data_IF_633341714017
#
_entry.id   IF_633341714017
#
_cell.length_a   1.000
_cell.length_b   1.000
_cell.length_c   1.000
_cell.angle_alpha   90.00
_cell.angle_beta   90.00
_cell.angle_gamma   90.00
#
_symmetry.space_group_name_H-M   'P 1'
#
loop_
_entity.id
_entity.type
_entity.pdbx_description
1 polymer ?
#
# COMPACT_ATOMS: atom_id res chain seq x y z
N UNK A 1 -2.62 2.06 6.40
CA UNK A 1 -2.31 1.45 5.27
C UNK A 1 -1.56 1.10 4.36
N UNK A 2 -1.79 -0.37 3.30
CA UNK A 2 -0.34 -0.70 2.85
C UNK A 2 0.03 0.13 1.67
N UNK A 3 -0.39 1.21 1.52
CA UNK A 3 0.08 1.48 -0.36
C UNK A 3 0.65 3.20 0.37
N UNK A 4 1.14 4.01 -0.75
CA UNK A 4 1.23 5.12 -0.78
C UNK A 4 0.30 5.90 -1.34
N UNK A 5 -0.43 6.38 -0.09
CA UNK A 5 -1.55 7.18 -0.42
C UNK A 5 -1.25 8.30 -0.71
N UNK A 6 -2.19 8.57 -2.60
CA UNK A 6 -3.28 8.42 -2.53
C UNK A 6 -3.42 7.23 -3.87
N UNK A 7 -2.36 6.82 -3.60
CA UNK A 7 -2.38 5.36 -4.95
C UNK A 7 -2.76 4.04 -4.11
N UNK A 8 -3.32 3.16 -4.98
CA UNK A 8 -4.14 1.89 -4.17
C UNK A 8 -4.63 2.24 -2.95
N UNK A 9 -5.61 3.38 -3.09
CA UNK A 9 -7.16 2.94 -1.91
C UNK A 9 -7.87 1.75 -2.15
N UNK A 10 -8.12 1.09 -0.96
CA UNK A 10 -9.14 -0.08 -0.98
C UNK A 10 -8.33 -1.21 -0.60
N UNK A 11 -8.66 -1.76 -1.73
CA UNK A 11 -8.77 -3.57 -1.71
C UNK A 11 -6.95 -3.92 -2.04
N UNK A 12 -6.09 -4.91 -1.48
CA UNK A 12 -4.82 -5.41 -1.71
C UNK A 12 -4.04 -4.12 -2.55
N UNK A 13 -3.61 -3.17 -1.95
CA UNK A 13 -2.69 -2.03 -2.53
C UNK A 13 -1.29 -2.64 -3.32
N UNK A 14 -0.62 -3.81 -1.98
CA UNK A 14 0.61 -4.30 -2.22
C UNK A 14 0.28 -5.11 -3.63
N UNK A 15 -0.58 -6.13 -4.40
CA UNK A 15 -0.81 -6.14 -5.59
C UNK A 15 -0.85 -4.79 -6.35
N UNK A 16 -1.76 -4.36 -6.44
CA UNK A 16 -2.15 -3.90 -7.69
C UNK A 16 -0.57 -2.01 -7.85
N UNK A 17 0.35 -2.08 -6.80
CA UNK A 17 1.36 -1.63 -6.86
C UNK A 17 2.00 -1.99 -8.02
N UNK A 18 2.17 -2.93 -7.96
CA UNK A 18 3.32 -3.59 -8.57
C UNK A 18 2.40 -4.27 -10.36
N UNK A 19 1.49 -4.41 -10.29
CA UNK A 19 0.55 -4.86 -11.54
C UNK A 19 0.38 -3.45 -12.49
N UNK A 20 0.46 -2.57 -11.36
CA UNK A 20 -0.45 -0.57 -12.23
C UNK A 20 0.94 0.15 -12.64
N UNK A 21 1.80 -0.14 -11.96
CA UNK A 21 3.60 0.40 -11.71
C UNK A 21 3.20 1.70 -10.83
N UNK A 22 2.36 1.79 -9.63
CA UNK A 22 2.18 2.76 -9.07
C UNK A 22 3.73 2.76 -7.66
N UNK A 23 3.44 3.77 -6.80
CA UNK A 23 4.79 3.66 -5.88
C UNK A 23 4.10 2.86 -4.53
N UNK A 24 4.39 1.75 -4.15
CA UNK A 24 4.67 1.25 -3.13
C UNK A 24 4.84 2.02 -1.72
N UNK A 25 4.08 1.72 -1.34
CA UNK A 25 4.57 2.47 0.62
C UNK A 25 3.14 2.68 1.35
N UNK A 26 3.49 3.14 2.38
CA UNK A 26 3.10 2.74 3.61
C UNK A 26 2.09 4.06 4.09
N UNK A 27 0.94 4.20 4.25
CA UNK A 27 0.32 5.56 4.79
C UNK A 27 -0.21 5.40 6.39
N UNK A 28 -0.64 6.29 7.68
CA UNK A 28 -1.16 6.10 8.40
C UNK A 28 -2.63 7.61 7.77
N UNK A 29 -3.20 7.76 8.27
CA UNK A 29 -4.51 8.33 7.16
C UNK A 29 -5.70 8.61 8.69
N UNK A 30 -6.28 9.84 8.58
CA UNK A 30 -7.72 9.44 9.24
C UNK A 30 -8.82 8.81 8.60
N UNK A 31 -9.39 8.39 9.14
CA UNK A 31 -10.69 8.00 8.75
C UNK A 31 -11.86 8.80 8.25
N UNK A 32 -12.37 8.87 7.02
CA UNK A 32 -13.78 9.79 6.87
C UNK A 32 -14.71 8.40 6.45
N UNK A 33 -16.04 9.33 5.52
CA UNK A 33 -16.66 8.43 4.84
C UNK A 33 -16.13 7.51 3.76
N UNK A 34 -15.36 8.00 3.09
CA UNK A 34 -14.65 6.92 1.86
C UNK A 34 -13.93 6.46 2.73
N UNK A 35 -13.37 5.46 1.18
CA UNK A 35 -12.46 4.13 1.57
C UNK A 35 -11.24 4.75 0.86
N UNK A 36 -10.66 4.80 3.01
CA UNK A 36 -8.86 5.20 2.64
C UNK A 36 -8.99 6.89 1.68
N UNK A 37 -9.68 7.75 2.20
CA UNK A 37 -9.86 8.85 1.43
C UNK A 37 -9.52 10.09 2.55
N UNK A 38 -9.14 9.92 3.82
CA UNK A 38 -9.41 10.68 5.06
C UNK A 38 -7.94 10.89 4.82
N UNK A 39 -7.48 13.06 5.58
CA UNK A 39 -6.20 13.20 5.73
C UNK A 39 -5.06 12.54 5.72
N UNK A 40 -3.79 12.57 5.19
CA UNK A 40 -2.72 11.58 5.22
C UNK A 40 -1.63 12.49 6.48
N UNK A 41 -1.89 11.61 7.25
CA UNK A 41 -0.69 12.00 8.31
C UNK A 41 0.59 11.90 8.14
N UNK A 42 0.76 10.24 7.78
CA UNK A 42 2.20 10.25 7.66
C UNK A 42 2.15 9.14 6.79
N UNK A 43 3.35 9.32 5.63
CA UNK A 43 3.66 8.66 4.34
C UNK A 43 4.70 8.03 3.77
N UNK A 44 5.28 6.99 3.48
CA UNK A 44 6.67 6.65 3.01
C UNK A 44 6.51 5.49 2.17
N UNK A 45 7.54 5.59 1.70
CA UNK A 45 7.47 5.12 -0.26
C UNK A 45 8.77 4.04 0.34
N UNK A 46 8.07 2.72 -0.32
CA UNK A 46 8.95 1.84 0.08
C UNK A 46 9.12 1.05 -1.50
N UNK A 47 10.68 1.29 -1.69
CA UNK A 47 11.20 0.77 -2.98
C UNK A 47 11.59 -0.75 -2.68
N UNK A 48 10.94 -1.77 -3.77
CA UNK A 48 11.47 -2.95 -4.08
C UNK A 48 11.97 -3.04 -5.33
N UNK A 49 13.26 -3.82 -5.20
CA UNK A 49 13.71 -4.57 -6.41
C UNK A 49 13.92 -5.61 -6.63
N UNK A 50 12.46 -5.40 -7.98
CA UNK A 50 12.34 -6.96 -8.66
C UNK A 50 13.59 -8.25 -8.83
N UNK A 51 13.45 -9.28 -7.57
CA UNK A 51 14.16 -10.01 -7.85
C UNK A 51 13.37 -11.72 -7.67
N UNK A 52 14.26 -12.53 -8.47
CA UNK A 52 13.53 -13.97 -8.41
C UNK A 52 12.92 -14.62 -7.45
N UNK A 53 13.39 -13.89 -6.83
CA UNK A 53 12.55 -14.53 -5.18
C UNK A 53 11.66 -13.96 -4.40
N UNK A 54 10.99 -12.58 -4.92
CA UNK A 54 10.59 -11.72 -4.49
C UNK A 54 9.16 -12.31 -4.82
N UNK A 55 8.10 -12.24 -3.55
CA UNK A 55 6.86 -12.74 -3.96
C UNK A 55 6.03 -11.76 -3.24
N UNK A 56 4.47 -11.50 -3.29
CA UNK A 56 3.50 -11.04 -2.63
C UNK A 56 3.22 -10.91 -1.28
N UNK A 57 3.35 -12.40 -0.98
CA UNK A 57 3.56 -12.71 0.69
C UNK A 57 4.81 -11.61 1.21
N UNK A 58 6.07 -11.51 0.44
CA UNK A 58 7.21 -11.52 1.33
C UNK A 58 7.20 -9.73 1.16
N UNK A 59 6.84 -8.84 0.00
CA UNK A 59 6.20 -7.68 0.11
C UNK A 59 5.54 -7.21 1.52
N UNK A 60 3.99 -7.93 1.20
CA UNK A 60 3.10 -7.45 1.78
C UNK A 60 3.64 -7.74 3.76
N UNK A 61 5.01 -8.64 3.83
CA UNK A 61 5.23 -8.69 5.31
C UNK A 61 5.76 -7.44 5.67
N UNK A 62 7.01 -6.76 5.05
CA UNK A 62 7.92 -5.99 4.62
C UNK A 62 6.76 -4.51 4.96
N UNK A 63 5.98 -4.26 4.00
CA UNK A 63 5.16 -3.23 4.22
C UNK A 63 4.58 -3.33 5.68
N UNK A 64 3.91 -4.44 6.03
CA UNK A 64 3.56 -4.38 7.39
C UNK A 64 4.35 -4.18 8.69
N UNK A 65 5.59 -4.99 8.68
CA UNK A 65 6.48 -4.45 9.06
C UNK A 65 6.68 -2.87 9.31
N UNK A 66 7.10 -2.26 8.04
CA UNK A 66 7.29 -0.58 7.71
C UNK A 66 6.50 -0.24 8.43
N UNK A 67 4.98 -0.24 8.27
CA UNK A 67 3.97 0.53 9.30
C UNK A 67 3.85 0.10 10.45
N UNK A 68 4.18 -0.94 11.36
CA UNK A 68 4.28 -1.37 12.89
C UNK A 68 5.80 -0.31 13.13
N UNK A 69 6.82 -0.34 12.10
CA UNK A 69 7.51 0.57 12.48
C UNK A 69 7.29 2.59 12.69
N UNK A 70 6.64 2.70 11.55
CA UNK A 70 6.31 4.29 11.16
C UNK A 70 5.35 4.14 13.01
N UNK A 71 4.55 3.58 12.83
CA UNK A 71 3.06 3.90 14.20
C UNK A 71 3.84 3.95 15.36
N UNK A 72 5.12 2.78 15.43
CA UNK A 72 5.62 2.95 17.01
C UNK A 72 6.64 4.04 17.16
N UNK A 73 6.98 4.68 16.22
CA UNK A 73 7.85 5.89 15.84
C UNK A 73 7.18 7.31 16.19
N UNK A 74 5.84 7.45 15.89
CA UNK A 74 4.97 8.27 15.45
C UNK A 74 3.92 8.38 17.08
N UNK A 75 3.78 7.17 17.48
CA UNK A 75 2.64 6.48 18.55
C UNK A 75 2.66 8.25 18.77
N UNK A 76 3.30 8.89 20.01
CA UNK A 76 3.26 9.90 20.81
C UNK A 76 2.04 10.60 20.30
N UNK A 77 2.50 11.23 19.23
CA UNK A 77 2.01 12.89 18.14
C UNK A 77 0.34 12.24 17.53
N UNK A 78 1.01 10.70 17.51
CA UNK A 78 -1.11 10.29 17.08
C UNK A 78 -1.91 9.93 17.78
N UNK A 79 -1.14 9.80 19.54
CA UNK A 79 -2.05 9.54 20.39
C UNK A 79 -2.54 11.01 20.63
N UNK A 80 -2.08 11.88 21.19
CA UNK A 80 -2.12 13.05 21.52
C UNK A 80 -2.67 14.53 19.92
N UNK A 81 -2.53 13.64 19.49
CA UNK A 81 -3.77 14.56 17.81
C UNK A 81 -2.06 15.48 17.56
N UNK A 82 -0.82 15.23 17.63
CA UNK A 82 -0.10 16.47 17.23
C UNK A 82 0.33 16.28 16.24
N UNK A 83 -0.51 16.53 14.91
CA UNK A 83 -0.08 16.46 13.57
C UNK A 83 -0.92 17.33 12.72
N UNK A 84 -0.34 17.24 11.71
CA UNK A 84 -0.91 17.99 10.23
C UNK A 84 -1.22 16.76 9.29
N UNK A 85 -2.63 17.08 8.67
CA UNK A 85 -3.03 16.13 7.84
C UNK A 85 -2.42 16.45 6.19
N UNK A 86 -2.60 15.88 5.33
CA UNK A 86 -2.37 16.12 3.81
C UNK A 86 -3.57 15.76 2.98
N UNK A 87 -3.75 16.77 1.42
CA UNK A 87 -4.70 15.81 0.81
C UNK A 87 -3.87 16.11 -0.45
N UNK A 88 -2.90 14.88 -1.21
CA UNK A 88 -2.09 15.33 -1.71
C UNK A 88 -2.91 15.45 -3.34
N UNK A 89 -2.45 16.40 -3.93
CA UNK A 89 -2.56 16.68 -5.28
C UNK A 89 -2.90 15.82 -6.24
N UNK A 90 -1.99 14.29 -6.61
CA UNK A 90 -2.66 13.15 -7.25
C UNK A 90 -3.88 12.73 -6.99
N UNK A 91 -4.04 12.68 -7.99
CA UNK A 91 -5.66 11.50 -8.56
C UNK A 91 -5.56 10.50 -7.59
N UNK A 92 -5.04 10.04 -8.10
CA UNK A 92 -4.26 8.55 -7.15
C UNK A 92 -5.26 7.01 -7.58
N UNK A 93 -5.38 6.14 -7.44
CA UNK A 93 -5.87 5.02 -7.64
C UNK A 93 -6.62 4.35 -6.64
N UNK A 94 -8.11 3.52 -7.05
CA UNK A 94 -8.34 2.69 -6.17
C UNK A 94 -9.15 1.29 -6.61
N UNK A 95 -9.22 0.72 -6.09
CA UNK A 95 -9.77 -1.01 -6.22
C UNK A 95 -10.92 -1.45 -5.16
N UNK A 96 -11.65 -2.25 -5.69
CA UNK A 96 -12.01 -3.03 -4.68
C UNK A 96 -11.74 -4.51 -5.10
N UNK A 97 -12.42 -5.15 -4.14
CA UNK A 97 -11.57 -6.58 -4.18
C UNK A 97 -12.37 -7.51 -5.44
N UNK A 98 -13.41 -6.84 -5.68
CA UNK A 98 -14.18 -7.63 -7.27
C UNK A 98 -13.31 -7.35 -8.22
N UNK A 99 -12.01 -6.72 -8.42
CA UNK A 99 -10.91 -6.02 -9.47
C UNK A 99 -9.74 -7.07 -9.29
N UNK A 100 -9.49 -7.70 -8.59
CA UNK A 100 -8.78 -8.74 -8.93
C UNK A 100 -8.81 -10.00 -9.72
N UNK A 101 -8.03 -10.13 -10.41
CA UNK A 101 -8.20 -11.42 -11.27
C UNK A 101 -8.40 -12.86 -10.55
N UNK A 102 -9.80 -13.24 -10.98
CA UNK A 102 -10.51 -14.66 -10.89
C UNK A 102 -9.30 -15.80 -10.76
N UNK A 103 -8.41 -15.75 -11.52
CA UNK A 103 -7.32 -16.80 -11.18
C UNK A 103 -6.47 -16.76 -10.56
N UNK A 104 -6.06 -15.54 -9.37
CA UNK A 104 -5.06 -15.26 -8.75
C UNK A 104 -5.81 -15.87 -7.50
N UNK A 105 -4.79 -17.02 -6.85
CA UNK A 105 -5.88 -17.47 -6.06
C UNK A 105 -4.26 -17.91 -4.86
N UNK A 106 -3.29 -17.24 -5.22
CA UNK A 106 -2.12 -17.55 -4.35
C UNK A 106 -1.37 -16.33 -3.99
N UNK A 107 -1.01 -15.71 -2.81
CA UNK A 107 0.26 -15.06 -2.23
C UNK A 107 1.67 -15.03 -2.59
N UNK A 108 1.74 -16.75 -2.66
CA UNK A 108 3.26 -17.00 -2.99
C UNK A 108 4.33 -17.05 -3.87
N UNK A 109 3.39 -16.04 -5.21
CA UNK A 109 3.73 -15.78 -6.06
C UNK A 109 5.20 -15.44 -6.49
N UNK A 110 5.51 -15.20 -7.35
CA UNK A 110 7.14 -14.67 -7.49
C UNK A 110 6.36 -13.47 -8.39
N UNK A 111 6.64 -11.88 -8.21
CA UNK A 111 6.01 -11.30 -8.65
C UNK A 111 6.28 -11.07 -9.81
N UNK A 112 7.97 -10.99 -10.11
CA UNK A 112 8.19 -11.11 -11.15
C UNK A 112 7.79 -12.06 -12.63
N UNK A 113 7.81 -13.00 -12.21
CA UNK A 113 6.63 -14.46 -12.62
C UNK A 113 5.43 -13.65 -13.17
N UNK A 114 4.76 -13.18 -12.12
CA UNK A 114 3.22 -12.75 -12.54
C UNK A 114 3.07 -11.70 -13.44
N UNK A 115 4.09 -10.57 -13.35
CA UNK A 115 4.06 -9.46 -14.45
C UNK A 115 4.61 -9.95 -15.53
N UNK A 116 5.17 -10.67 -15.98
CA UNK A 116 5.76 -11.86 -16.98
C UNK A 116 4.54 -12.46 -17.57
N UNK A 117 3.45 -13.01 -17.27
CA UNK A 117 2.59 -13.68 -17.76
C UNK A 117 1.32 -12.81 -17.74
N UNK A 118 1.35 -11.40 -17.44
CA UNK A 118 0.34 -10.47 -18.12
C UNK A 118 1.08 -9.83 -19.24
N UNK A 119 1.73 -10.57 -20.07
CA UNK A 119 2.13 -9.74 -21.49
C UNK A 119 1.77 -10.77 -22.47
#
# INVERSE_FOLDING_TARGET
HSSYLPYNRGSHPNFWSFVENTPSGISIHEIDSGVDTGGIIYRKKIKFQLSKHLTFNKTYTILFVEIEKLFFKKYRNLFNRKYKTKFPKEIGTSHSKKDLPKNLVKWNVRIKDYLKSLK
#
